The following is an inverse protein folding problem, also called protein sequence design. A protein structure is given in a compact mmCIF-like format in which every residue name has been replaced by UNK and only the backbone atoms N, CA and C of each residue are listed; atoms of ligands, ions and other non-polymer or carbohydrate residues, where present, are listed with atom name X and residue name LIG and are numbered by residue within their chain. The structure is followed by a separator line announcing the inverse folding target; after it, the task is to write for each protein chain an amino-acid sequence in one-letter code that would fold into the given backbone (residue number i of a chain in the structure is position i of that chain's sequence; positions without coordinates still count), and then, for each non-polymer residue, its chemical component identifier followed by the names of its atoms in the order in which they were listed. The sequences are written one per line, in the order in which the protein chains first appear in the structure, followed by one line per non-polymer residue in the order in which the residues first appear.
data_IF_890391675240
#
_entry.id   IF_890391675240
#
_cell.length_a   1.000
_cell.length_b   1.000
_cell.length_c   1.000
_cell.angle_alpha   90.00
_cell.angle_beta   90.00
_cell.angle_gamma   90.00
#
_symmetry.space_group_name_H-M   'P 1'
#
loop_
_entity.id
_entity.type
_entity.pdbx_description
1 polymer ?
#
# COMPACT_ATOMS: atom_id res chain seq x y z
N UNK A 1 -2.06 29.87 -13.17
CA UNK A 1 -2.67 28.29 -12.64
C UNK A 1 -1.58 28.41 -11.99
N UNK A 2 -0.50 27.36 -12.01
CA UNK A 2 1.13 26.95 -11.39
C UNK A 2 1.71 27.92 -11.08
N UNK A 3 1.65 28.85 -11.60
CA UNK A 3 2.76 30.29 -11.35
C UNK A 3 1.53 31.18 -9.72
N UNK A 4 0.41 30.85 -10.18
CA UNK A 4 -0.21 31.42 -9.14
C UNK A 4 -0.12 30.88 -7.93
N UNK A 5 -0.01 29.94 -7.51
CA UNK A 5 -0.24 28.88 -6.79
C UNK A 5 0.84 28.80 -5.84
N UNK A 6 2.06 28.94 -6.91
CA UNK A 6 3.09 29.09 -6.41
C UNK A 6 3.43 30.39 -5.34
N UNK A 7 2.80 31.76 -6.09
CA UNK A 7 3.06 32.77 -5.73
C UNK A 7 1.96 32.95 -4.27
N UNK A 8 1.01 32.72 -4.07
CA UNK A 8 0.15 32.49 -2.93
C UNK A 8 0.97 31.50 -1.69
N UNK A 9 1.55 30.12 -2.29
CA UNK A 9 2.22 29.50 -1.38
C UNK A 9 3.57 30.77 -0.97
N UNK A 10 4.54 31.18 -1.60
CA UNK A 10 5.56 32.37 -1.20
C UNK A 10 5.12 32.99 -0.26
N UNK A 11 3.91 33.49 -0.07
CA UNK A 11 3.17 34.69 0.29
C UNK A 11 2.93 34.01 2.14
N UNK A 12 2.26 32.63 1.93
CA UNK A 12 1.91 31.94 2.93
C UNK A 12 3.48 31.78 3.64
N UNK A 13 4.52 31.25 3.11
CA UNK A 13 5.85 30.95 3.96
C UNK A 13 6.47 32.50 4.16
N UNK A 14 6.42 33.23 3.72
CA UNK A 14 7.02 34.64 4.12
C UNK A 14 6.43 35.12 5.66
N UNK A 15 4.98 34.97 6.26
CA UNK A 15 4.19 35.79 7.04
C UNK A 15 4.09 35.01 7.97
N UNK A 16 4.97 33.69 8.24
CA UNK A 16 4.92 32.87 10.44
C UNK A 16 5.71 32.16 10.25
N UNK A 17 6.97 32.66 10.82
CA UNK A 17 7.93 32.37 11.88
C UNK A 17 7.08 32.34 13.19
N UNK A 18 6.22 31.25 13.89
CA UNK A 18 6.22 30.83 15.10
C UNK A 18 6.72 29.46 14.89
N UNK A 19 8.06 29.68 14.75
CA UNK A 19 9.14 28.25 14.96
C UNK A 19 9.11 28.50 16.50
N UNK A 20 8.25 27.61 17.02
CA UNK A 20 8.11 26.90 18.45
C UNK A 20 8.71 25.48 18.75
N UNK A 21 10.07 25.99 19.95
CA UNK A 21 10.71 25.03 19.94
C UNK A 21 10.47 23.50 20.38
N UNK A 22 11.07 22.81 19.43
CA UNK A 22 11.01 21.33 19.40
C UNK A 22 12.60 20.43 19.35
N UNK A 23 13.45 21.27 20.20
CA UNK A 23 14.97 20.54 20.97
C UNK A 23 14.95 20.69 22.14
N UNK A 24 14.46 19.54 22.49
CA UNK A 24 15.45 18.82 23.56
C UNK A 24 14.80 17.41 24.43
N UNK A 25 15.30 16.43 24.02
CA UNK A 25 14.51 14.94 24.06
C UNK A 25 15.73 13.89 24.04
N UNK A 26 16.51 13.96 24.65
CA UNK A 26 17.75 13.20 24.68
C UNK A 26 17.85 11.76 25.72
N UNK A 27 18.22 10.61 25.25
CA UNK A 27 18.27 9.40 25.78
C UNK A 27 16.64 8.59 26.85
N UNK A 28 15.83 8.92 25.97
CA UNK A 28 15.13 7.27 26.91
C UNK A 28 14.47 6.05 25.63
N UNK A 29 14.69 4.97 26.23
CA UNK A 29 14.12 3.56 24.82
C UNK A 29 12.87 3.53 25.45
N UNK A 30 11.98 4.33 25.97
CA UNK A 30 10.79 4.50 26.84
C UNK A 30 10.11 5.92 25.66
N UNK A 31 10.19 6.12 24.57
CA UNK A 31 9.65 6.79 23.59
C UNK A 31 9.13 6.63 23.14
N UNK A 32 7.76 5.33 24.09
CA UNK A 32 6.89 4.57 23.00
C UNK A 32 5.64 5.87 23.04
N UNK A 33 5.35 6.17 21.62
CA UNK A 33 3.53 6.38 21.09
C UNK A 33 3.67 7.84 21.42
N UNK A 34 3.79 8.68 20.33
CA UNK A 34 3.61 10.30 20.19
C UNK A 34 2.28 9.79 18.86
N UNK A 35 2.47 9.13 18.17
CA UNK A 35 1.92 8.58 16.96
C UNK A 35 0.64 7.90 16.91
N UNK A 36 0.54 7.46 17.98
CA UNK A 36 -0.81 6.18 18.10
C UNK A 36 -2.14 7.19 19.00
N UNK A 37 -1.57 8.37 19.52
CA UNK A 37 -2.39 8.66 20.69
C UNK A 37 -3.08 10.33 20.01
N UNK A 38 -3.11 10.48 18.82
CA UNK A 38 -2.98 11.50 17.94
C UNK A 38 -4.70 11.17 17.17
N UNK A 39 -5.52 11.41 17.28
CA UNK A 39 -6.55 11.29 16.34
C UNK A 39 -6.61 10.55 15.16
N UNK A 40 -6.24 9.61 14.25
CA UNK A 40 -6.34 9.08 12.90
C UNK A 40 -7.24 10.52 11.89
N UNK A 41 -7.90 11.25 12.62
CA UNK A 41 -8.97 12.15 12.17
C UNK A 41 -9.05 13.41 12.52
N UNK A 42 -8.37 14.09 11.15
CA UNK A 42 -8.71 15.76 10.79
C UNK A 42 -9.75 16.56 11.30
N UNK A 43 -10.37 17.15 12.30
CA UNK A 43 -11.78 17.82 12.14
C UNK A 43 -11.66 18.72 11.06
N UNK A 44 -12.96 18.37 10.31
CA UNK A 44 -13.43 19.02 9.39
C UNK A 44 -12.85 18.53 8.11
N UNK A 45 -12.40 17.16 7.62
CA UNK A 45 -12.04 16.75 6.81
C UNK A 45 -12.55 15.27 6.77
N UNK A 46 -13.50 15.72 5.78
CA UNK A 46 -14.45 14.26 5.54
C UNK A 46 -13.59 13.02 4.91
N UNK A 47 -13.08 12.16 5.70
CA UNK A 47 -12.76 11.26 5.71
C UNK A 47 -13.39 10.10 5.42
N UNK A 48 -13.81 9.33 4.49
CA UNK A 48 -14.99 8.47 4.23
C UNK A 48 -15.03 7.45 6.08
N UNK A 49 -15.87 7.08 6.21
CA UNK A 49 -16.23 6.43 7.47
C UNK A 49 -15.59 5.23 7.44
N UNK A 50 -15.11 4.30 6.30
CA UNK A 50 -14.69 3.12 5.83
C UNK A 50 -14.02 3.36 4.53
N UNK A 51 -12.95 3.81 4.41
CA UNK A 51 -11.89 4.54 3.34
C UNK A 51 -12.11 2.92 2.49
N UNK A 52 -11.89 3.34 0.57
CA UNK A 52 -12.16 2.22 -0.20
C UNK A 52 -13.26 1.12 -0.38
N UNK A 53 -13.95 1.73 0.90
CA UNK A 53 -15.65 0.54 0.83
C UNK A 53 -15.83 -0.02 -0.07
N UNK A 54 -16.61 1.35 -1.11
CA UNK A 54 -17.34 1.76 -2.16
C UNK A 54 -16.60 0.61 -3.17
N UNK A 55 -15.93 0.67 -3.11
CA UNK A 55 -14.88 -0.05 -4.13
C UNK A 55 -14.57 -1.25 -4.34
N UNK A 56 -14.19 -1.63 -2.73
CA UNK A 56 -14.18 -2.61 -2.56
C UNK A 56 -15.58 -3.64 -2.56
N UNK A 57 -16.64 -3.09 -2.35
CA UNK A 57 -18.55 -3.35 -2.48
C UNK A 57 -18.65 -3.85 -4.17
N UNK A 58 -17.87 -2.89 -4.87
CA UNK A 58 -18.34 -2.71 -6.82
C UNK A 58 -17.53 -4.26 -7.12
N UNK A 59 -15.80 -3.97 -6.75
CA UNK A 59 -15.39 -5.64 -7.02
C UNK A 59 -15.48 -6.42 -6.45
N UNK A 60 -16.16 -6.48 -5.80
CA UNK A 60 -17.29 -7.91 -4.72
C UNK A 60 -18.56 -8.33 -5.40
N UNK A 61 -18.59 -7.26 -6.04
CA UNK A 61 -19.65 -7.81 -6.91
C UNK A 61 -19.16 -8.32 -8.57
N UNK A 62 -18.13 -7.84 -9.17
CA UNK A 62 -17.56 -8.63 -9.72
C UNK A 62 -17.07 -10.00 -9.68
N UNK A 63 -15.95 -10.13 -8.31
CA UNK A 63 -15.36 -11.38 -8.45
C UNK A 63 -15.99 -12.31 -7.51
N UNK A 64 -17.35 -11.87 -7.02
CA UNK A 64 -17.86 -13.04 -5.97
C UNK A 64 -18.03 -14.56 -6.60
N UNK A 65 -18.70 -14.63 -7.95
CA UNK A 65 -18.38 -15.59 -8.70
C UNK A 65 -17.50 -16.36 -8.74
N UNK A 66 -15.75 -15.73 -8.69
CA UNK A 66 -14.54 -16.28 -8.89
C UNK A 66 -14.09 -16.05 -7.64
N UNK A 67 -14.37 -15.90 -6.25
CA UNK A 67 -13.86 -15.50 -5.26
C UNK A 67 -12.37 -16.93 -4.82
N UNK A 68 -13.01 -17.99 -4.89
CA UNK A 68 -12.50 -19.02 -4.39
C UNK A 68 -10.93 -19.20 -4.90
N UNK A 69 -11.26 -19.27 -6.57
CA UNK A 69 -10.52 -19.64 -7.24
C UNK A 69 -9.25 -19.00 -7.49
N UNK A 70 -10.32 -17.12 -7.35
CA UNK A 70 -9.28 -16.36 -7.32
C UNK A 70 -8.22 -16.72 -6.16
N UNK A 71 -8.62 -16.69 -5.04
CA UNK A 71 -7.84 -16.90 -3.44
C UNK A 71 -6.74 -18.61 -3.79
N UNK A 72 -7.07 -19.27 -4.13
CA UNK A 72 -6.75 -19.99 -4.59
C UNK A 72 -5.51 -19.89 -5.27
N UNK A 73 -6.00 -19.84 -6.62
CA UNK A 73 -4.89 -19.06 -7.62
C UNK A 73 -3.19 -17.87 -7.11
N UNK A 74 -4.02 -17.13 -6.67
CA UNK A 74 -3.02 -16.21 -5.68
C UNK A 74 -2.06 -16.51 -5.08
N UNK A 75 -2.29 -17.57 -3.97
CA UNK A 75 -1.03 -18.30 -3.18
C UNK A 75 -0.90 -19.26 -4.06
N UNK A 76 -1.20 -20.03 -4.92
CA UNK A 76 -0.17 -20.75 -5.22
C UNK A 76 0.79 -20.26 -6.48
N UNK A 77 0.22 -18.74 -7.28
CA UNK A 77 1.04 -18.97 -8.68
C UNK A 77 1.89 -17.40 -8.02
N UNK A 78 1.19 -16.73 -7.56
CA UNK A 78 1.73 -15.17 -6.91
C UNK A 78 2.56 -14.99 -5.71
N UNK A 79 1.69 -15.86 -4.61
CA UNK A 79 2.66 -15.39 -3.53
C UNK A 79 3.78 -16.35 -3.20
N UNK A 80 3.98 -17.07 -3.93
CA UNK A 80 5.50 -18.32 -3.72
C UNK A 80 6.51 -16.82 -3.96
N UNK A 81 6.70 -16.03 -5.23
CA UNK A 81 7.40 -15.10 -5.46
C UNK A 81 7.43 -13.97 -4.50
N UNK A 82 6.50 -13.63 -3.72
CA UNK A 82 6.38 -12.48 -2.91
C UNK A 82 5.30 -12.95 -1.70
N UNK A 83 5.83 -12.98 -0.49
CA UNK A 83 4.71 -13.76 0.23
C UNK A 83 4.75 -12.40 1.41
N UNK A 84 3.74 -11.24 0.48
CA UNK A 84 3.68 -10.25 1.45
C UNK A 84 2.29 -10.02 2.44
N UNK A 85 1.42 -11.01 2.04
CA UNK A 85 0.59 -11.82 3.38
C UNK A 85 0.86 -13.31 4.09
N UNK A 86 0.45 -13.32 5.51
CA UNK A 86 0.67 -14.56 5.67
C UNK A 86 -0.87 -15.40 5.20
N UNK A 87 -0.77 -16.57 4.73
CA UNK A 87 -2.04 -17.16 4.35
C UNK A 87 -3.02 -17.73 4.94
N UNK A 88 -2.02 -17.84 6.15
CA UNK A 88 -3.12 -19.09 7.03
C UNK A 88 -3.76 -17.59 7.59
N UNK A 89 -3.53 -16.23 8.18
CA UNK A 89 -3.88 -15.58 8.53
C UNK A 89 -5.40 -14.63 8.03
N UNK A 90 -4.46 -14.85 6.59
CA UNK A 90 -5.63 -14.15 5.88
C UNK A 90 -6.69 -15.05 5.44
N UNK A 91 -6.17 -16.24 5.39
CA UNK A 91 -8.07 -17.11 5.19
C UNK A 91 -8.86 -17.28 6.24
N UNK A 92 -8.02 -17.52 7.69
CA UNK A 92 -9.10 -17.20 8.50
C UNK A 92 -9.84 -16.09 9.18
N UNK A 93 -8.99 -14.76 8.62
CA UNK A 93 -10.01 -14.01 8.43
C UNK A 93 -11.22 -13.78 7.53
N UNK A 94 -10.86 -14.16 6.33
CA UNK A 94 -11.69 -14.18 4.90
C UNK A 94 -12.91 -14.60 5.08
N UNK A 95 -12.61 -15.98 5.90
CA UNK A 95 -13.74 -17.19 6.04
C UNK A 95 -14.63 -16.83 7.04
N UNK A 96 -13.94 -16.35 8.56
CA UNK A 96 -15.02 -16.08 9.75
C UNK A 96 -15.51 -14.57 10.00
N UNK A 97 -14.52 -13.31 9.54
CA UNK A 97 -14.49 -11.96 9.03
C UNK A 97 -13.96 -11.50 8.36
N UNK A 98 -14.37 -11.45 7.09
CA UNK A 98 -14.23 -10.70 6.06
C UNK A 98 -13.87 -9.13 6.15
N UNK A 99 -15.15 -8.90 6.86
CA UNK A 99 -15.39 -7.14 7.44
C UNK A 99 -14.44 -6.70 8.04
N UNK A 100 -13.54 -7.31 9.25
CA UNK A 100 -12.42 -6.90 9.50
C UNK A 100 -10.62 -6.84 8.96
N UNK A 101 -11.12 -7.42 7.08
CA UNK A 101 -9.94 -6.78 6.30
C UNK A 101 -10.05 -5.56 6.09
N UNK A 102 -9.20 -5.01 5.57
CA UNK A 102 -9.19 -3.59 5.02
C UNK A 102 -10.16 -3.67 3.45
N UNK A 103 -10.82 -2.78 3.23
CA UNK A 103 -11.02 -2.72 2.17
C UNK A 103 -10.26 -2.34 0.72
N UNK A 104 -9.45 -1.46 0.82
CA UNK A 104 -8.15 -1.72 0.08
C UNK A 104 -7.26 -2.43 -0.26
N UNK A 105 -7.31 -3.34 0.90
CA UNK A 105 -6.25 -4.81 0.83
C UNK A 105 -7.00 -5.94 0.34
N UNK A 106 -8.33 -5.82 0.40
CA UNK A 106 -9.22 -6.84 -0.74
C UNK A 106 -8.71 -6.33 -1.83
N UNK A 107 -9.11 -5.14 -2.58
CA UNK A 107 -9.14 -4.60 -3.32
C UNK A 107 -7.46 -4.88 -4.39
N UNK A 108 -6.27 -4.74 -3.61
CA UNK A 108 -5.46 -4.94 -4.56
C UNK A 108 -5.08 -6.48 -4.38
N UNK A 109 -5.73 -7.00 -3.11
CA UNK A 109 -5.52 -8.69 -3.49
C UNK A 109 -6.25 -9.30 -4.83
N UNK A 110 -7.22 -9.28 -5.04
CA UNK A 110 -7.83 -9.20 -5.89
C UNK A 110 -7.68 -8.89 -7.72
N UNK A 111 -7.03 -7.59 -7.74
CA UNK A 111 -6.46 -6.91 -8.64
C UNK A 111 -5.16 -8.01 -9.16
N UNK A 112 -4.35 -7.98 -8.14
CA UNK A 112 -3.39 -9.27 -7.63
C UNK A 112 -3.36 -10.15 -8.46
N UNK A 113 -4.61 -11.54 -8.04
CA UNK A 113 -4.85 -12.38 -7.83
C UNK A 113 -5.44 -12.46 -9.78
N UNK A 114 -6.02 -10.97 -10.14
CA UNK A 114 -6.71 -11.19 -12.18
C UNK A 114 -5.07 -11.41 -12.77
N UNK A 115 -4.15 -11.26 -12.46
CA UNK A 115 -2.77 -10.87 -13.08
C UNK A 115 -2.60 -12.62 -13.54
N UNK A 116 -3.34 -13.40 -12.57
CA UNK A 116 -2.93 -15.03 -12.52
C UNK A 116 -3.89 -15.69 -12.85
N UNK A 117 -4.69 -14.94 -13.90
CA UNK A 117 -6.18 -15.43 -14.40
C UNK A 117 -5.82 -16.33 -15.12
N UNK A 118 -4.72 -16.95 -16.07
CA UNK A 118 -4.51 -17.27 -17.14
C UNK A 118 -4.34 -19.03 -17.18
N UNK A 119 -3.63 -18.72 -15.73
CA UNK A 119 -2.92 -20.64 -15.57
C UNK A 119 -3.90 -21.46 -14.89
N UNK A 120 -5.20 -20.85 -14.63
CA UNK A 120 -6.59 -21.41 -14.21
C UNK A 120 -6.87 -22.20 -14.99
N UNK A 121 -7.86 -23.45 -14.83
CA UNK A 121 -8.19 -23.79 -15.65
C UNK A 121 -9.90 -24.37 -16.00
N UNK A 122 -9.70 -23.66 -14.50
CA UNK A 122 -11.33 -22.98 -14.09
C UNK A 122 -11.40 -21.51 -14.63
N UNK A 123 -10.82 -20.63 -14.56
CA UNK A 123 -11.11 -19.34 -14.71
C UNK A 123 -10.75 -18.99 -16.35
N UNK A 124 -9.78 -19.99 -16.63
CA UNK A 124 -9.49 -19.68 -18.06
C UNK A 124 -10.82 -20.15 -19.33
N UNK A 125 -11.79 -20.63 -18.81
CA UNK A 125 -13.52 -21.20 -19.06
C UNK A 125 -14.06 -19.78 -19.28
N UNK A 126 -13.60 -18.82 -18.77
CA UNK A 126 -14.69 -17.47 -18.36
C UNK A 126 -14.14 -16.28 -18.78
N UNK A 127 -15.03 -15.24 -19.08
CA UNK A 127 -14.25 -14.19 -19.63
C UNK A 127 -13.52 -13.35 -18.30
N UNK A 128 -12.40 -12.89 -18.19
CA UNK A 128 -11.95 -12.30 -17.38
C UNK A 128 -12.20 -10.66 -17.25
N UNK A 129 -12.46 -10.52 -15.85
CA UNK A 129 -13.05 -9.02 -16.15
C UNK A 129 -11.95 -7.55 -16.50
N UNK A 130 -12.72 -6.49 -16.54
CA UNK A 130 -12.04 -5.53 -17.40
C UNK A 130 -10.46 -5.19 -16.42
N UNK A 131 -9.28 -5.35 -16.45
CA UNK A 131 -8.09 -5.52 -15.49
C UNK A 131 -8.42 -4.01 -15.38
N UNK A 132 -8.44 -2.61 -16.37
CA UNK A 132 -7.78 -1.47 -16.13
C UNK A 132 -9.16 -1.11 -15.03
N UNK A 133 -10.23 -1.47 -14.97
CA UNK A 133 -11.51 -1.25 -14.28
C UNK A 133 -11.51 -1.46 -12.98
N UNK A 134 -10.90 -2.96 -12.98
CA UNK A 134 -10.12 -3.68 -11.55
C UNK A 134 -9.01 -2.52 -10.87
N UNK A 135 -8.57 -1.95 -11.38
CA UNK A 135 -7.10 -1.87 -10.94
C UNK A 135 -7.52 -0.43 -10.35
N UNK A 136 -7.99 0.53 -11.38
CA UNK A 136 -8.55 2.00 -11.29
C UNK A 136 -9.46 1.75 -9.78
N UNK A 137 -10.24 0.91 -9.25
CA UNK A 137 -10.97 0.43 -8.01
C UNK A 137 -10.39 0.32 -6.71
N UNK A 138 -9.19 -0.47 -7.30
CA UNK A 138 -7.94 -0.57 -6.31
C UNK A 138 -7.18 0.33 -5.68
N UNK A 139 -6.66 1.17 -6.76
CA UNK A 139 -6.32 2.59 -6.82
C UNK A 139 -6.61 3.31 -6.21
N UNK A 140 -7.57 3.30 -6.45
CA UNK A 140 -8.57 4.51 -5.93
C UNK A 140 -8.91 4.45 -4.13
N UNK A 141 -9.19 2.75 -4.10
CA UNK A 141 -9.36 2.19 -2.31
C UNK A 141 -8.42 2.53 -1.97
N UNK A 142 -6.97 2.44 -2.29
CA UNK A 142 -5.57 2.58 -1.46
C UNK A 142 -5.11 3.87 -1.74
N UNK A 143 -5.66 4.81 -2.13
CA UNK A 143 -5.49 6.66 -2.09
C UNK A 143 -6.43 6.87 -1.12
N UNK A 144 -7.48 6.33 -0.78
CA UNK A 144 -8.49 6.77 0.73
C UNK A 144 -7.93 6.35 1.64
N UNK A 145 -7.40 4.88 1.57
CA UNK A 145 -6.85 4.04 3.18
C UNK A 145 -5.68 4.94 3.61
N UNK A 146 -4.51 5.39 2.42
CA UNK A 146 -3.67 6.53 3.08
C UNK A 146 -4.12 7.62 3.73
N UNK A 147 -4.75 7.74 4.01
CA UNK A 147 -5.84 9.00 5.05
C UNK A 147 -5.90 8.70 6.31
N UNK A 148 -5.98 7.56 6.69
CA UNK A 148 -5.80 6.83 7.94
C UNK A 148 -4.60 5.22 7.46
N UNK A 149 -3.16 5.67 7.65
CA UNK A 149 -2.87 4.17 7.16
C UNK A 149 -2.09 3.53 8.36
N UNK A 150 -2.67 1.85 8.02
CA UNK A 150 -1.62 1.40 9.31
C UNK A 150 -1.04 0.08 8.24
N UNK A 151 -0.71 -1.06 9.08
CA UNK A 151 -0.17 -2.47 8.59
C UNK A 151 -1.03 -2.85 6.97
N UNK A 152 -2.26 -2.53 7.35
CA UNK A 152 -3.03 -2.64 6.12
C UNK A 152 -2.62 -2.44 4.78
N UNK A 153 -2.57 -1.18 5.21
CA UNK A 153 -1.76 -0.21 4.30
C UNK A 153 -0.43 -0.16 2.78
N UNK A 154 0.32 -0.72 4.03
CA UNK A 154 1.50 -1.10 4.02
C UNK A 154 1.98 -2.46 2.99
N UNK A 155 0.64 -3.55 3.23
CA UNK A 155 0.41 -4.38 2.45
C UNK A 155 -0.51 -4.27 1.31
N UNK A 156 -1.63 -3.80 1.13
CA UNK A 156 -2.10 -3.03 0.09
C UNK A 156 -1.21 -2.18 -0.88
N UNK A 157 -0.27 -1.16 -1.06
CA UNK A 157 0.72 -0.49 -1.32
C UNK A 157 1.90 -1.41 -1.80
N UNK A 158 2.71 -2.60 -1.06
CA UNK A 158 3.25 -3.42 -1.44
C UNK A 158 2.60 -4.43 -2.38
N UNK A 159 1.24 -5.09 -2.78
CA UNK A 159 0.69 -5.48 -3.33
C UNK A 159 0.21 -4.75 -4.53
N UNK A 160 0.14 -3.57 -4.57
CA UNK A 160 -0.01 -2.12 -6.05
C UNK A 160 1.07 -2.59 -6.55
N UNK A 161 2.46 -2.15 -6.15
CA UNK A 161 3.32 -1.98 -6.67
C UNK A 161 3.88 -3.69 -7.58
N UNK A 162 3.30 -4.58 -6.93
CA UNK A 162 3.81 -6.04 -7.34
C UNK A 162 3.49 -6.76 -8.65
N UNK A 163 2.21 -6.20 -8.84
CA UNK A 163 0.65 -6.38 -9.39
C UNK A 163 0.42 -5.89 -10.99
N UNK A 164 0.60 -4.23 -10.77
CA UNK A 164 0.78 -3.64 -12.06
C UNK A 164 2.27 -3.43 -12.91
N UNK A 165 1.86 -3.72 -14.04
CA UNK A 165 2.84 -3.36 -14.98
C UNK A 165 3.22 -2.04 -14.90
N UNK A 166 4.24 -1.57 -15.24
CA UNK A 166 4.50 0.60 -14.82
C UNK A 166 4.02 0.92 -16.03
N UNK A 167 2.63 1.38 -15.73
CA UNK A 167 1.98 2.07 -16.50
C UNK A 167 1.95 3.65 -16.32
N UNK A 168 2.77 3.58 -14.56
CA UNK A 168 2.55 5.18 -14.12
C UNK A 168 3.86 5.15 -13.54
N UNK A 169 5.49 5.50 -13.94
CA UNK A 169 6.22 5.70 -13.19
C UNK A 169 6.25 6.44 -12.31
N UNK A 170 5.40 7.56 -11.88
CA UNK A 170 5.62 8.45 -11.36
C UNK A 170 4.32 7.83 -9.92
N UNK A 171 3.49 7.51 -10.49
CA UNK A 171 2.80 6.63 -9.74
C UNK A 171 3.26 5.51 -8.49
N UNK A 172 3.67 5.27 -9.11
CA UNK A 172 5.12 3.79 -8.62
C UNK A 172 6.33 4.27 -7.64
N UNK A 173 6.43 5.01 -8.21
CA UNK A 173 7.39 6.38 -7.62
C UNK A 173 6.90 7.16 -6.32
N UNK A 174 5.90 7.66 -6.07
CA UNK A 174 5.22 8.18 -5.10
C UNK A 174 4.83 7.17 -3.99
N UNK A 175 4.06 6.26 -4.73
CA UNK A 175 3.89 5.04 -3.56
C UNK A 175 4.66 4.61 -3.02
N UNK A 176 5.84 4.12 -3.62
CA UNK A 176 7.05 3.54 -3.00
C UNK A 176 7.97 4.51 -1.94
N UNK A 177 7.52 5.79 -2.29
CA UNK A 177 7.83 6.97 -1.09
C UNK A 177 7.27 6.81 -0.01
N UNK A 178 5.46 6.65 -0.61
CA UNK A 178 4.67 6.65 0.85
C UNK A 178 4.83 5.13 1.38
N UNK A 179 4.89 4.49 1.41
CA UNK A 179 5.83 3.08 1.50
C UNK A 179 6.74 3.22 2.73
N UNK A 180 8.16 3.58 1.81
CA UNK A 180 8.96 3.58 3.05
C UNK A 180 8.79 4.72 4.34
N UNK A 181 8.22 6.06 4.33
CA UNK A 181 7.30 7.02 4.98
C UNK A 181 6.51 6.17 6.11
N UNK A 182 5.21 5.32 5.41
CA UNK A 182 5.08 4.58 6.24
C UNK A 182 5.43 4.07 7.10
N UNK A 183 6.20 2.77 6.54
CA UNK A 183 7.23 1.86 6.62
C UNK A 183 8.45 1.86 8.52
N UNK A 184 8.85 3.56 7.85
CA UNK A 184 9.55 4.10 9.29
C UNK A 184 8.83 4.60 9.97
N UNK A 185 7.48 4.87 9.84
CA UNK A 185 6.69 5.82 11.17
C UNK A 185 6.14 4.09 11.62
N UNK A 186 6.03 3.37 11.31
CA UNK A 186 5.24 2.04 12.04
C UNK A 186 6.27 1.57 12.54
N UNK A 187 7.16 1.78 12.50
CA UNK A 187 9.01 0.93 13.07
C UNK A 187 9.22 -0.18 13.04
N UNK A 188 9.15 -0.67 11.55
CA UNK A 188 8.94 -1.98 10.46
C UNK A 188 10.96 -2.00 10.42
N UNK A 189 11.68 -0.88 10.65
CA UNK A 189 12.73 -1.02 10.54
C UNK A 189 13.67 -1.39 11.67
N UNK A 190 12.66 -1.87 12.73
CA UNK A 190 13.18 -1.50 14.08
C UNK A 190 13.33 -3.13 14.80
N UNK A 191 13.86 -3.89 15.22
CA UNK A 191 14.26 -5.10 15.57
C UNK A 191 12.69 -5.83 16.20
N UNK A 192 11.98 -6.85 15.91
CA UNK A 192 11.11 -7.23 16.95
C UNK A 192 11.22 -7.98 17.81
N UNK A 193 12.72 -8.11 18.10
CA UNK A 193 12.95 -9.40 18.99
C UNK A 193 12.68 -8.86 20.50
N UNK A 194 12.39 -7.50 20.69
CA UNK A 194 12.72 -6.93 22.31
C UNK A 194 10.82 -6.56 22.41
N UNK A 195 10.08 -6.70 21.48
CA UNK A 195 8.55 -6.20 21.73
C UNK A 195 7.61 -7.61 22.09
N UNK A 196 6.63 -6.84 23.03
CA UNK A 196 5.85 -8.35 23.55
C UNK A 196 4.78 -8.69 22.47
N UNK A 197 4.93 -8.08 21.34
CA UNK A 197 4.08 -8.88 20.12
C UNK A 197 4.48 -10.54 19.80
N UNK A 198 3.09 -11.13 19.06
CA UNK A 198 2.74 -12.46 18.70
C UNK A 198 4.14 -12.83 17.80
N UNK A 199 4.60 -13.97 17.86
CA UNK A 199 5.51 -14.09 16.89
C UNK A 199 5.44 -14.18 15.05
N UNK A 200 4.13 -14.42 14.76
CA UNK A 200 3.43 -13.94 13.78
C UNK A 200 3.14 -12.28 13.17
N UNK A 201 3.10 -11.66 14.53
CA UNK A 201 2.89 -10.09 14.26
C UNK A 201 4.71 -9.81 14.20
N UNK A 202 5.39 -10.50 14.77
CA UNK A 202 7.06 -9.83 14.26
C UNK A 202 7.52 -10.04 13.04
N UNK A 203 6.81 -11.53 12.59
CA UNK A 203 7.39 -12.34 11.20
C UNK A 203 6.71 -11.35 10.67
N UNK A 204 5.81 -10.86 10.19
CA UNK A 204 4.69 -10.29 9.18
C UNK A 204 5.51 -8.95 9.30
N UNK A 205 5.89 -8.13 10.16
CA UNK A 205 6.54 -7.01 10.06
C UNK A 205 7.99 -6.91 9.69
N UNK A 206 8.84 -7.92 9.80
CA UNK A 206 10.26 -8.12 9.21
C UNK A 206 9.98 -8.04 7.43
N UNK A 207 8.61 -9.21 7.14
CA UNK A 207 8.17 -9.02 5.85
C UNK A 207 8.19 -8.18 4.96
N UNK A 208 7.20 -7.55 5.99
CA UNK A 208 6.56 -5.78 5.41
C UNK A 208 7.92 -5.11 4.91
N UNK A 209 8.63 -4.75 6.03
CA UNK A 209 10.17 -3.98 6.15
C UNK A 209 11.26 -4.40 4.88
N UNK A 210 11.40 -6.10 4.82
CA UNK A 210 12.12 -6.09 3.67
C UNK A 210 11.63 -5.94 2.50
N UNK A 211 10.37 -6.22 2.40
CA UNK A 211 9.37 -5.89 1.14
C UNK A 211 9.62 -4.75 0.71
N UNK A 212 9.50 -3.57 1.53
CA UNK A 212 9.52 -2.15 1.57
C UNK A 212 10.79 -1.94 0.50
N UNK A 213 12.05 -2.23 1.05
CA UNK A 213 13.32 -2.53 0.72
C UNK A 213 13.88 -3.07 -0.56
N UNK A 214 13.20 -3.74 -0.86
CA UNK A 214 13.19 -4.59 -2.43
C UNK A 214 12.59 -3.51 -3.58
N UNK A 215 11.43 -3.48 -3.00
CA UNK A 215 10.39 -2.15 -3.96
C UNK A 215 11.45 -0.96 -3.98
N UNK A 216 12.06 -0.87 -3.11
CA UNK A 216 12.68 1.03 -2.98
C UNK A 216 14.08 0.73 -4.07
N UNK A 217 14.91 -0.48 -3.49
CA UNK A 217 16.10 -0.86 -4.65
C UNK A 217 15.66 -0.62 -6.16
N UNK A 218 14.19 -1.58 -6.27
CA UNK A 218 13.87 -1.86 -7.97
C UNK A 218 13.06 -0.55 -8.31
N UNK A 219 13.03 0.35 -7.73
CA UNK A 219 12.36 1.64 -8.37
C UNK A 219 13.25 2.63 -8.73
N UNK A 220 14.44 2.66 -7.90
CA UNK A 220 15.66 3.44 -8.09
C UNK A 220 15.99 2.73 -9.84
N UNK A 221 16.31 1.22 -9.60
CA UNK A 221 17.16 0.66 -11.11
C UNK A 221 16.34 1.37 -12.43
N UNK A 222 14.51 0.69 -12.09
CA UNK A 222 13.59 1.15 -13.41
C UNK A 222 13.93 2.84 -13.72
N UNK A 223 13.89 3.28 -13.00
CA UNK A 223 14.36 4.93 -12.75
C UNK A 223 15.34 5.15 -14.00
N UNK A 224 16.74 4.76 -13.25
CA UNK A 224 18.10 5.09 -14.07
C UNK A 224 17.93 4.21 -15.28
N UNK A 225 17.28 2.87 -15.55
CA UNK A 225 17.33 2.59 -17.05
C UNK A 225 16.26 3.48 -18.15
N UNK A 226 16.03 3.77 -17.45
CA UNK A 226 14.73 4.99 -18.11
C UNK A 226 15.23 6.27 -18.58
N UNK A 227 16.08 6.93 -17.78
CA UNK A 227 16.63 8.13 -17.69
C UNK A 227 18.50 7.78 -19.09
N UNK A 228 18.63 6.41 -19.18
CA UNK A 228 19.95 6.20 -20.05
C UNK A 228 19.48 5.68 -21.16
N UNK A 229 17.69 5.40 -21.11
CA UNK A 229 17.56 5.57 -22.31
C UNK A 229 16.95 6.58 -23.39
N UNK A 230 16.53 7.60 -22.76
CA UNK A 230 16.60 9.00 -22.97
C UNK A 230 18.10 9.69 -23.30
N UNK A 231 18.89 9.25 -22.70
CA UNK A 231 20.03 10.25 -23.09
C UNK A 231 20.79 9.30 -24.43
N UNK A 232 20.51 8.19 -24.38
CA UNK A 232 20.97 7.47 -26.11
C UNK A 232 19.69 7.77 -26.79
N UNK A 233 18.87 8.45 -26.87
CA UNK A 233 18.05 9.04 -28.05
C UNK A 233 18.02 10.55 -28.26
N UNK A 234 19.17 11.12 -27.34
CA UNK A 234 19.53 12.44 -27.32
C UNK A 234 20.92 12.93 -27.82
N UNK A 235 21.03 11.76 -29.05
CA UNK A 235 22.69 12.15 -29.60
C UNK A 235 22.41 11.19 -30.86
#
# INVERSE_FOLDING_TARGET
MLTEDIQTLERYFSTGSVASDWAEGRNNAESALIYTKVPRRREGLEIARQPGKFQCQVMWHIMKPFAAELIRIYFCKFHPAFPILDRKAFLETYEHDRDKLSPALLCEFFAVALTVWSPSDELKRHQRPDYKFVWNLAVEALHQDFLAPALSTICSVLLDMSGRPVAGVLGNSLNNGRAVALARSLRLNRNPGCCRRSSSEKALRLRLWWATLIHDYWSVKLCLWSASQYKQQAI
#
